data_IF_462281170922
#
_entry.id   IF_462281170922
#
_cell.length_a   1.000
_cell.length_b   1.000
_cell.length_c   1.000
_cell.angle_alpha   90.00
_cell.angle_beta   90.00
_cell.angle_gamma   90.00
#
_symmetry.space_group_name_H-M   'P 1'
#
loop_
_entity.id
_entity.type
_entity.pdbx_description
1 polymer ?
#
# COMPACT_ATOMS: atom_id res chain seq x y z
N UNK A 1 30.35 -4.59 -35.06
CA UNK A 1 31.44 -3.86 -33.82
C UNK A 1 30.46 -2.36 -33.05
N UNK A 2 29.79 -3.16 -32.13
CA UNK A 2 29.26 -2.71 -31.27
C UNK A 2 29.89 -1.73 -29.93
N UNK A 3 30.62 -0.48 -30.50
CA UNK A 3 31.21 0.29 -28.84
C UNK A 3 30.04 0.46 -27.87
N UNK A 4 30.58 -0.43 -26.86
CA UNK A 4 29.37 -0.52 -25.68
C UNK A 4 30.55 0.57 -25.02
N UNK A 5 30.21 2.03 -25.04
CA UNK A 5 30.89 3.55 -24.48
C UNK A 5 29.90 3.50 -22.65
N UNK A 6 30.36 2.69 -21.84
CA UNK A 6 29.73 3.00 -20.72
C UNK A 6 31.43 4.13 -20.15
N UNK A 7 30.54 4.89 -19.56
CA UNK A 7 31.37 6.01 -18.82
C UNK A 7 31.35 5.12 -17.26
N UNK A 8 32.22 4.61 -16.97
CA UNK A 8 32.44 4.72 -15.52
C UNK A 8 31.99 6.08 -14.70
N UNK A 9 31.06 5.74 -13.88
CA UNK A 9 31.17 7.16 -12.96
C UNK A 9 32.09 6.66 -11.58
N UNK A 10 32.82 7.71 -12.13
CA UNK A 10 34.07 7.28 -10.76
C UNK A 10 34.06 8.47 -9.45
N UNK A 11 33.20 8.87 -8.90
CA UNK A 11 32.99 9.35 -8.49
C UNK A 11 31.75 9.65 -7.29
N UNK A 12 31.74 9.06 -6.47
CA UNK A 12 30.73 9.02 -5.19
C UNK A 12 29.54 10.33 -5.49
N UNK A 13 30.05 11.62 -5.40
CA UNK A 13 29.69 12.81 -5.56
C UNK A 13 29.02 13.03 -6.79
N UNK A 14 28.97 12.66 -7.77
CA UNK A 14 28.46 12.90 -9.22
C UNK A 14 27.36 11.94 -9.17
N UNK A 15 27.60 10.60 -8.36
CA UNK A 15 26.40 9.74 -8.28
C UNK A 15 25.10 10.39 -7.30
N UNK A 16 25.86 10.94 -6.60
CA UNK A 16 24.62 11.24 -5.39
C UNK A 16 23.95 12.78 -6.51
N UNK A 17 24.46 13.30 -6.82
CA UNK A 17 23.92 14.72 -7.60
C UNK A 17 22.77 14.28 -8.75
N UNK A 18 23.70 13.82 -9.10
CA UNK A 18 22.82 12.58 -10.34
C UNK A 18 21.56 12.26 -9.78
N UNK A 19 21.64 11.72 -9.21
CA UNK A 19 20.38 10.76 -7.89
C UNK A 19 19.37 11.78 -7.44
N UNK A 20 19.54 12.74 -6.84
CA UNK A 20 19.13 14.20 -6.28
C UNK A 20 18.21 14.92 -7.65
N UNK A 21 18.80 14.93 -9.09
CA UNK A 21 17.93 15.40 -10.15
C UNK A 21 16.62 14.94 -9.93
N UNK A 22 16.12 13.50 -9.69
CA UNK A 22 15.24 13.05 -9.96
C UNK A 22 14.45 12.46 -8.78
N UNK A 23 14.78 12.68 -7.67
CA UNK A 23 14.13 12.54 -6.37
C UNK A 23 13.44 13.95 -5.83
N UNK A 24 11.79 13.54 -6.06
CA UNK A 24 11.33 14.78 -5.78
C UNK A 24 10.93 14.09 -4.08
N UNK A 25 11.23 15.22 -3.20
CA UNK A 25 10.43 15.25 -2.10
C UNK A 25 9.20 15.74 -1.81
N UNK A 26 7.86 15.40 -0.76
CA UNK A 26 7.49 15.92 -0.63
C UNK A 26 6.54 15.50 0.58
N UNK A 27 5.73 16.61 1.35
CA UNK A 27 6.09 16.47 2.82
C UNK A 27 4.39 15.45 3.08
N UNK A 28 4.20 14.38 3.83
CA UNK A 28 3.50 13.57 3.84
C UNK A 28 2.37 14.24 5.03
N UNK A 29 0.65 14.47 4.65
CA UNK A 29 -0.13 15.23 5.65
C UNK A 29 -0.88 13.71 6.23
N UNK A 30 -0.81 14.22 7.56
CA UNK A 30 -1.77 12.98 7.95
C UNK A 30 -3.23 13.35 7.59
N UNK A 31 -3.38 12.56 7.86
CA UNK A 31 -5.60 12.11 7.53
C UNK A 31 -5.74 10.79 8.55
N UNK A 32 -7.76 10.94 8.86
CA UNK A 32 -7.74 9.67 9.60
C UNK A 32 -8.47 9.20 8.56
N UNK A 33 -8.83 7.70 9.15
CA UNK A 33 -10.00 6.53 8.17
C UNK A 33 -10.56 6.05 9.52
N UNK A 34 -11.53 5.69 9.03
CA UNK A 34 -12.66 4.74 10.19
C UNK A 34 -12.84 5.56 11.67
N UNK A 35 -12.74 5.01 12.89
CA UNK A 35 -13.18 5.62 14.10
C UNK A 35 -11.87 6.40 14.80
N UNK A 36 -10.96 7.09 13.41
CA UNK A 36 -9.82 7.95 13.95
C UNK A 36 -8.73 7.39 13.92
N UNK A 37 -8.59 6.41 13.31
CA UNK A 37 -7.02 5.68 13.05
C UNK A 37 -6.41 6.83 12.40
N UNK A 38 -5.22 7.34 12.37
CA UNK A 38 -3.83 8.39 12.38
C UNK A 38 -3.15 8.05 11.09
N UNK A 39 -3.51 8.15 10.14
CA UNK A 39 -2.34 7.66 8.95
C UNK A 39 -1.31 8.64 8.23
N UNK A 40 -0.26 8.23 7.65
CA UNK A 40 0.99 9.67 6.52
C UNK A 40 -0.16 9.25 5.54
N UNK A 41 -0.84 10.22 4.57
CA UNK A 41 -1.30 10.11 3.14
C UNK A 41 -0.03 11.14 1.89
N UNK A 42 0.21 10.19 1.36
CA UNK A 42 1.53 10.70 0.36
C UNK A 42 1.07 11.24 -0.70
N UNK A 43 0.00 10.64 -1.27
CA UNK A 43 -0.99 11.11 -2.65
C UNK A 43 -2.41 10.90 -1.98
N UNK A 44 -3.05 11.39 -2.71
CA UNK A 44 -3.26 12.82 -3.46
C UNK A 44 -2.93 13.88 -2.30
N UNK A 45 -1.49 14.88 -3.18
CA UNK A 45 -1.67 15.51 -1.80
C UNK A 45 -1.53 17.09 -3.20
N UNK A 46 -1.58 18.47 -3.05
CA UNK A 46 -1.48 19.23 -3.72
C UNK A 46 -0.28 19.88 -4.60
N UNK A 47 1.31 19.33 -4.04
CA UNK A 47 2.56 19.24 -5.18
C UNK A 47 2.46 17.76 -6.17
N UNK A 48 1.27 16.56 -5.40
CA UNK A 48 1.39 15.82 -6.22
C UNK A 48 -0.16 15.19 -6.44
N UNK A 49 -0.62 14.73 -7.49
CA UNK A 49 -2.05 14.31 -7.63
C UNK A 49 -1.89 12.73 -7.59
N UNK A 50 -0.93 12.34 -8.63
CA UNK A 50 -0.99 11.02 -9.48
C UNK A 50 1.06 11.05 -9.65
N UNK A 51 0.93 9.30 -9.49
CA UNK A 51 2.54 8.84 -10.03
C UNK A 51 1.97 7.81 -11.03
N UNK A 52 2.06 7.95 -12.00
CA UNK A 52 1.74 7.31 -12.95
C UNK A 52 0.12 6.53 -12.79
N UNK A 53 -0.38 5.45 -12.49
CA UNK A 53 -1.34 5.33 -12.64
C UNK A 53 -2.29 5.27 -10.97
N UNK A 54 -0.60 5.22 -10.33
CA UNK A 54 -1.13 5.45 -8.99
C UNK A 54 -1.71 6.79 -8.01
N UNK A 55 -2.65 6.87 -7.45
CA UNK A 55 -3.76 8.02 -7.27
C UNK A 55 -4.16 8.13 -5.59
N UNK A 56 -3.55 7.14 -5.32
CA UNK A 56 -3.35 7.14 -3.57
C UNK A 56 -2.07 6.60 -3.04
N UNK A 57 -1.34 6.72 -2.13
CA UNK A 57 -0.45 6.53 -1.33
C UNK A 57 -0.95 6.54 -0.27
N UNK A 58 -1.21 5.67 1.04
CA UNK A 58 -0.91 5.80 2.86
C UNK A 58 -0.53 5.04 3.60
N UNK A 59 0.06 5.77 4.76
CA UNK A 59 1.14 4.78 5.12
C UNK A 59 0.54 4.66 6.44
N UNK A 60 -0.21 3.86 7.16
CA UNK A 60 -0.87 3.91 8.71
C UNK A 60 0.42 2.64 9.44
N UNK A 61 0.33 3.11 10.52
CA UNK A 61 1.26 2.79 11.90
C UNK A 61 2.57 3.61 11.27
N UNK A 62 3.68 2.84 12.06
CA UNK A 62 3.57 1.55 12.72
C UNK A 62 2.94 2.27 13.87
N UNK A 63 1.74 1.41 14.46
CA UNK A 63 0.90 1.72 15.92
C UNK A 63 0.49 0.84 16.68
N UNK A 64 0.32 0.57 17.65
CA UNK A 64 -0.07 -0.29 18.97
C UNK A 64 -1.57 0.33 19.33
N UNK A 65 -2.64 -0.66 19.16
CA UNK A 65 -3.86 0.00 20.01
C UNK A 65 -3.69 -0.55 21.31
N UNK A 66 -4.58 0.15 22.52
CA UNK A 66 -4.47 -0.39 23.93
C UNK A 66 -5.92 -1.58 23.44
N UNK A 67 -5.48 -2.79 24.65
CA UNK A 67 -6.70 -4.21 24.67
C UNK A 67 -7.93 -3.72 23.95
N UNK A 68 -8.35 -4.27 22.91
CA UNK A 68 -10.19 -4.35 22.72
C UNK A 68 -10.08 -2.73 21.73
N UNK A 69 -9.13 -2.10 21.51
CA UNK A 69 -9.06 -1.06 20.39
C UNK A 69 -8.32 -1.66 19.32
N UNK A 70 -8.50 -1.04 17.98
CA UNK A 70 -7.87 -1.37 16.66
C UNK A 70 -8.53 -0.76 15.74
N UNK A 71 -8.00 -1.19 14.26
CA UNK A 71 -8.68 -0.39 13.12
C UNK A 71 -9.64 -0.93 12.73
N UNK A 72 -10.68 0.16 13.28
CA UNK A 72 -12.22 -0.16 12.29
C UNK A 72 -12.27 1.08 11.87
N UNK A 73 -12.40 0.19 10.18
CA UNK A 73 -12.75 0.94 9.33
C UNK A 73 -14.45 0.43 8.55
N UNK A 74 -15.41 1.08 8.54
CA UNK A 74 -16.69 0.43 8.21
C UNK A 74 -16.91 0.68 6.66
N UNK A 75 -18.23 -0.08 6.52
CA UNK A 75 -18.57 -0.08 5.51
C UNK A 75 -18.68 1.33 4.25
N UNK A 76 -17.83 0.99 3.56
CA UNK A 76 -17.15 2.24 2.85
C UNK A 76 -17.16 1.97 1.04
N UNK A 77 -17.52 2.36 -0.06
CA UNK A 77 -17.52 2.46 -1.41
C UNK A 77 -16.42 2.26 -2.22
N UNK A 78 -15.80 1.93 -3.15
CA UNK A 78 -15.21 2.24 -4.07
C UNK A 78 -15.59 1.92 -5.08
N UNK A 79 -15.22 2.62 -6.80
CA UNK A 79 -15.45 2.60 -8.04
C UNK A 79 -14.49 2.85 -8.07
N UNK A 80 -14.35 1.78 -9.52
CA UNK A 80 -13.03 2.39 -10.92
C UNK A 80 -11.77 2.28 -10.32
N UNK A 81 -11.23 1.52 -9.33
CA UNK A 81 -10.21 2.10 -8.99
C UNK A 81 -9.71 0.34 -8.28
N UNK A 82 -8.42 -0.33 -8.21
CA UNK A 82 -7.74 -1.10 -7.59
C UNK A 82 -7.25 -0.86 -6.46
N UNK A 83 -7.51 -1.80 -5.38
CA UNK A 83 -6.50 -1.11 -3.86
C UNK A 83 -5.80 -2.28 -3.69
N UNK A 84 -4.51 -1.97 -3.49
CA UNK A 84 -3.46 -2.76 -2.71
C UNK A 84 -2.79 -2.42 -1.72
N UNK A 85 -3.26 -2.99 -0.94
CA UNK A 85 -2.98 -3.49 1.01
C UNK A 85 -1.93 -4.13 1.18
N UNK A 86 -0.35 -3.85 1.34
CA UNK A 86 0.99 -4.42 1.80
C UNK A 86 0.28 -4.61 3.44
N UNK A 87 0.60 -5.54 4.36
CA UNK A 87 0.69 -5.94 5.76
C UNK A 87 2.06 -6.09 5.73
N UNK A 88 2.58 -5.32 6.86
CA UNK A 88 3.95 -5.18 7.45
C UNK A 88 3.79 -5.93 8.64
N UNK A 89 2.96 -5.55 9.57
CA UNK A 89 2.74 -6.00 10.85
C UNK A 89 1.42 -5.68 11.17
N UNK A 90 0.69 -6.47 12.55
CA UNK A 90 -0.45 -6.97 12.52
C UNK A 90 -0.79 -7.53 11.75
N UNK A 91 -2.73 -7.85 11.70
CA UNK A 91 -3.71 -8.13 10.95
C UNK A 91 -4.82 -7.71 10.76
N UNK A 92 -5.40 -7.81 9.89
CA UNK A 92 -6.60 -6.54 9.29
C UNK A 92 -7.30 -7.45 8.58
N UNK A 93 -8.70 -7.76 8.86
CA UNK A 93 -9.56 -8.89 8.65
C UNK A 93 -10.51 -7.19 7.52
N UNK A 94 -10.38 -8.29 6.13
CA UNK A 94 -10.86 -7.58 5.30
C UNK A 94 -12.45 -8.36 4.94
N UNK A 95 -13.38 -7.55 4.56
CA UNK A 95 -15.03 -8.52 4.22
C UNK A 95 -15.51 -7.69 3.60
N UNK A 96 -16.16 -7.88 2.22
CA UNK A 96 -16.47 -6.94 1.17
C UNK A 96 -18.16 -7.27 1.06
N UNK A 97 -18.33 -6.95 0.09
CA UNK A 97 -20.05 -6.73 -0.53
C UNK A 97 -20.02 -8.00 -1.81
N UNK A 98 -19.31 -8.42 -1.88
CA UNK A 98 -19.32 -9.60 -2.89
C UNK A 98 -19.10 -11.11 -1.63
N UNK A 99 -19.04 -10.75 -0.54
CA UNK A 99 -19.15 -12.12 0.39
C UNK A 99 -17.57 -12.33 0.94
N UNK A 100 -16.52 -11.83 -0.16
CA UNK A 100 -15.35 -12.15 0.56
C UNK A 100 -15.60 -11.88 1.90
N UNK A 101 -14.51 -12.65 3.18
CA UNK A 101 -13.44 -12.62 4.02
C UNK A 101 -12.02 -12.93 4.35
N UNK A 102 -11.49 -11.92 4.46
CA UNK A 102 -10.00 -12.47 4.72
C UNK A 102 -9.39 -12.01 5.80
N UNK A 103 -8.40 -12.41 6.51
CA UNK A 103 -7.18 -12.22 7.15
C UNK A 103 -6.27 -11.87 6.64
N UNK A 104 -5.87 -10.44 6.48
CA UNK A 104 -4.39 -9.98 5.93
C UNK A 104 -3.31 -10.09 6.85
N UNK A 105 -2.37 -11.07 6.45
CA UNK A 105 -1.22 -11.23 7.60
C UNK A 105 -0.02 -10.27 7.17
N UNK A 106 0.64 -9.87 7.95
CA UNK A 106 2.19 -9.72 7.46
C UNK A 106 2.94 -10.60 6.68
N UNK A 107 3.44 -9.60 5.40
CA UNK A 107 3.82 -10.20 4.12
C UNK A 107 3.28 -10.54 3.17
N UNK A 108 1.92 -10.64 3.16
CA UNK A 108 0.94 -10.56 2.40
C UNK A 108 0.42 -9.17 1.71
N UNK A 109 -0.47 -9.11 0.66
CA UNK A 109 -0.70 -8.40 0.10
C UNK A 109 -2.63 -8.51 -0.34
N UNK A 110 -3.17 -7.83 -0.28
CA UNK A 110 -4.51 -7.86 -0.92
C UNK A 110 -4.96 -7.15 -1.74
N UNK A 111 -4.97 -7.69 -2.85
CA UNK A 111 -5.60 -6.62 -4.32
C UNK A 111 -7.26 -6.82 -4.70
N UNK A 112 -8.05 -5.68 -3.88
CA UNK A 112 -9.18 -5.69 -4.72
C UNK A 112 -9.55 -4.61 -5.81
N UNK A 113 -10.11 -5.58 -6.60
CA UNK A 113 -10.39 -4.50 -7.77
C UNK A 113 -11.69 -4.10 -7.51
N UNK A 114 -12.59 -2.73 -7.29
CA UNK A 114 -13.67 -2.25 -7.28
C UNK A 114 -14.48 -2.48 -8.59
N UNK A 115 -13.94 -1.98 -9.62
CA UNK A 115 -14.51 -2.44 -11.12
C UNK A 115 -15.59 -1.18 -11.01
N UNK A 116 -17.09 -1.31 -10.83
CA UNK A 116 -18.50 -0.74 -11.14
C UNK A 116 -18.88 -0.86 -10.05
N UNK A 117 -18.66 -1.00 -8.91
CA UNK A 117 -18.33 -0.66 -7.19
C UNK A 117 -18.54 -1.99 -6.52
N UNK A 118 -17.69 -1.63 -5.54
CA UNK A 118 -17.34 -2.87 -3.88
C UNK A 118 -17.72 -1.90 -2.92
N UNK A 119 -18.42 -2.46 -2.19
CA UNK A 119 -18.41 -1.78 -0.73
C UNK A 119 -17.19 -3.06 0.38
N UNK A 120 -16.71 -2.51 1.08
CA UNK A 120 -15.96 -3.36 1.64
C UNK A 120 -15.40 -2.66 3.60
N UNK A 121 -15.32 -3.47 4.38
CA UNK A 121 -14.61 -3.19 5.72
C UNK A 121 -13.72 -3.38 5.98
N UNK A 122 -12.37 -2.43 6.83
CA UNK A 122 -10.97 -3.38 7.01
C UNK A 122 -10.80 -3.05 8.68
N UNK A 123 -11.53 -4.00 9.34
CA UNK A 123 -11.39 -4.06 10.79
C UNK A 123 -9.64 -4.61 11.32
N UNK A 124 -9.02 -4.89 12.56
CA UNK A 124 -8.51 -5.39 13.24
C UNK A 124 -9.07 -6.78 13.90
N UNK A 125 -8.58 -7.72 13.88
CA UNK A 125 -8.61 -8.89 14.41
C UNK A 125 -9.09 -8.69 16.08
N UNK A 126 -9.02 -9.49 16.41
CA UNK A 126 -9.47 -9.64 18.42
C UNK A 126 -8.30 -9.25 18.95
N UNK A 127 -6.91 -10.27 18.63
CA UNK A 127 -5.97 -10.26 19.12
C UNK A 127 -5.01 -9.49 18.28
N UNK A 128 -5.47 -8.34 17.75
CA UNK A 128 -4.55 -7.64 16.72
C UNK A 128 -4.52 -5.78 17.44
N UNK A 129 -3.32 -6.02 18.63
CA UNK A 129 -3.22 -4.79 18.59
C UNK A 129 -2.08 -3.85 17.96
N UNK A 130 -1.75 -4.77 16.91
CA UNK A 130 -0.70 -3.32 16.15
C UNK A 130 -1.20 -3.26 14.26
N UNK A 131 -0.60 -2.09 13.85
CA UNK A 131 -1.13 -2.01 12.70
C UNK A 131 0.21 -1.51 12.08
N UNK A 132 0.91 -2.09 10.92
CA UNK A 132 1.67 -1.21 10.31
C UNK A 132 1.35 -1.58 8.41
N UNK A 133 1.22 -0.62 7.55
CA UNK A 133 0.94 -1.22 6.53
C UNK A 133 1.18 0.02 5.50
N UNK A 134 0.76 -0.13 4.39
CA UNK A 134 1.29 0.75 3.02
C UNK A 134 -0.25 0.19 2.23
N UNK A 135 -0.74 1.01 2.03
CA UNK A 135 -2.44 0.94 1.05
C UNK A 135 -1.79 1.92 -0.04
N UNK A 136 -2.16 1.56 -1.55
CA UNK A 136 -2.01 1.90 -2.57
C UNK A 136 -3.33 1.85 -3.25
N UNK A 137 -4.21 2.78 -4.10
CA UNK A 137 -5.06 2.59 -4.97
C UNK A 137 -4.56 3.50 -6.34
N UNK A 138 -5.05 2.51 -7.56
CA UNK A 138 -4.57 2.50 -8.74
C UNK A 138 -5.60 2.90 -9.43
N UNK A 139 -5.50 3.63 -10.95
CA UNK A 139 -6.30 3.26 -11.76
C UNK A 139 -5.89 1.69 -12.61
N UNK A 140 -7.01 1.15 -13.34
CA UNK A 140 -6.88 0.08 -13.96
C UNK A 140 -6.64 0.31 -15.02
N UNK A 141 -5.68 -0.43 -15.60
CA UNK A 141 -5.71 -0.11 -16.74
C UNK A 141 -6.59 -0.02 -18.12
N UNK A 142 -7.24 -1.28 -17.80
CA UNK A 142 -8.74 -1.43 -18.46
C UNK A 142 -9.79 -1.25 -17.44
N UNK A 143 -10.98 0.11 -18.10
CA UNK A 143 -11.56 0.16 -17.12
C UNK A 143 -12.68 -0.95 -17.16
N UNK A 144 -13.17 -1.75 -17.90
CA UNK A 144 -13.71 -2.79 -18.13
C UNK A 144 -13.61 -4.05 -17.07
N UNK A 145 -12.43 -3.94 -16.27
CA UNK A 145 -12.09 -5.10 -15.43
C UNK A 145 -13.76 -5.39 -14.85
N UNK A 146 -13.25 -7.29 -14.56
CA UNK A 146 -14.12 -7.52 -13.44
C UNK A 146 -13.96 -7.32 -12.15
N UNK A 147 -14.69 -6.97 -11.45
CA UNK A 147 -15.01 -6.60 -10.19
C UNK A 147 -14.58 -8.32 -9.48
N UNK A 148 -13.38 -7.67 -8.44
CA UNK A 148 -13.12 -9.30 -7.84
C UNK A 148 -11.57 -9.08 -7.23
N UNK A 149 -11.62 -10.07 -5.92
CA UNK A 149 -10.99 -10.09 -5.30
C UNK A 149 -9.65 -11.02 -5.10
N UNK A 150 -8.77 -11.10 -5.19
CA UNK A 150 -7.56 -12.28 -4.85
C UNK A 150 -6.86 -12.15 -4.05
N UNK A 151 -7.10 -13.21 -3.19
CA UNK A 151 -6.47 -14.18 -2.34
C UNK A 151 -4.72 -13.42 -2.22
N UNK A 152 -4.71 -13.39 -0.54
CA UNK A 152 -3.37 -12.22 -0.32
C UNK A 152 -1.69 -13.41 -0.58
N UNK A 153 -1.33 -12.58 -2.13
CA UNK A 153 -0.12 -12.86 -2.61
C UNK A 153 1.24 -13.01 -1.06
N UNK A 154 1.27 -14.00 -0.79
CA UNK A 154 3.04 -14.10 0.33
C UNK A 154 3.64 -13.59 -0.98
N UNK A 155 4.20 -12.54 -0.83
CA UNK A 155 5.24 -12.33 -0.94
C UNK A 155 6.53 -13.51 -0.46
N UNK A 156 7.12 -14.56 -0.87
CA UNK A 156 8.45 -15.27 -0.10
C UNK A 156 9.22 -14.81 0.60
N UNK A 157 9.45 -15.17 1.64
CA UNK A 157 10.27 -15.12 3.01
C UNK A 157 11.86 -14.93 1.98
N UNK A 158 12.77 -13.81 2.08
CA UNK A 158 14.06 -14.17 1.70
C UNK A 158 14.54 -15.21 1.94
N UNK A 159 15.52 -16.21 1.53
CA UNK A 159 16.42 -17.19 2.41
C UNK A 159 17.56 -16.38 2.82
N UNK A 160 17.30 -16.42 4.28
CA UNK A 160 18.55 -16.07 4.92
C UNK A 160 19.28 -16.23 4.92
N UNK A 161 20.21 -15.14 4.03
CA UNK A 161 22.03 -15.56 3.79
C UNK A 161 22.61 -16.74 4.92
N UNK A 162 22.58 -17.73 4.73
CA UNK A 162 23.61 -18.67 5.05
C UNK A 162 24.96 -17.61 6.03
N UNK A 163 25.50 -17.10 6.75
CA UNK A 163 26.59 -16.34 6.85
C UNK A 163 27.46 -17.92 6.91
N UNK A 164 28.65 -18.19 6.42
CA UNK A 164 29.49 -19.05 6.33
C UNK A 164 31.33 -18.06 6.89
#
# INVERSE_FOLDING_TARGET
MSNNNYTELSDSDDCEKYINQFIQEFPLRSAEIGQGTVIKRALPSRHKRMIGAWCFLDHAGPAVFPQGDGLDVGPHPHIGLQTFTWMIEGEVLHRDSLGNEQIIRPGQVNLMTAGRGIAHTEDSTTDGDRLHAVQFRQRPVDRAAPIGFQEGISLGKRPRSQKT
#
